data_IF_690149198049
#
_entry.id   IF_690149198049
#
_cell.length_a   1.000
_cell.length_b   1.000
_cell.length_c   1.000
_cell.angle_alpha   90.00
_cell.angle_beta   90.00
_cell.angle_gamma   90.00
#
_symmetry.space_group_name_H-M   'P 1'
#
loop_
_entity.id
_entity.type
_entity.pdbx_description
1 polymer ?
#
# COMPACT_ATOMS: atom_id res chain seq x y z
N UNK A 1 38.05 -3.71 -7.75
CA UNK A 1 38.21 -3.39 -5.87
C UNK A 1 36.71 -3.16 -5.73
N UNK A 2 35.83 -4.07 -4.91
CA UNK A 2 34.69 -3.81 -4.33
C UNK A 2 34.96 -3.03 -3.06
N UNK A 3 34.51 -1.66 -3.07
CA UNK A 3 34.64 -1.12 -1.48
C UNK A 3 34.12 -2.32 -0.61
N UNK A 4 34.36 -2.49 1.09
CA UNK A 4 33.35 -2.83 1.66
C UNK A 4 31.96 -1.83 2.31
N UNK A 5 30.64 -2.63 2.07
CA UNK A 5 29.43 -1.84 2.29
C UNK A 5 29.62 -1.43 3.99
N UNK A 6 29.49 -0.29 3.64
CA UNK A 6 29.73 0.31 5.51
C UNK A 6 28.11 -0.41 5.94
N UNK A 7 28.37 -0.70 7.19
CA UNK A 7 26.56 -0.82 8.23
C UNK A 7 27.23 -0.29 9.61
N UNK A 8 25.81 0.13 9.97
CA UNK A 8 26.14 0.20 11.39
C UNK A 8 24.80 -0.50 12.19
N UNK A 9 25.38 -0.65 13.22
CA UNK A 9 24.11 -1.59 13.68
C UNK A 9 23.35 -0.75 14.74
N UNK A 10 21.81 -0.54 14.50
CA UNK A 10 21.15 0.08 15.12
C UNK A 10 19.81 -0.51 15.77
N UNK A 11 19.64 -0.39 16.85
CA UNK A 11 18.71 -1.30 17.37
C UNK A 11 18.71 -2.67 16.93
N UNK A 12 19.54 -3.61 16.86
CA UNK A 12 20.32 -4.40 16.58
C UNK A 12 19.84 -5.08 15.00
N UNK A 13 20.05 -4.49 14.19
CA UNK A 13 19.51 -4.19 12.17
C UNK A 13 20.75 -3.31 12.58
N UNK A 14 21.47 -3.97 11.37
CA UNK A 14 22.41 -3.38 10.20
C UNK A 14 22.14 -2.89 9.13
N UNK A 15 21.93 -1.74 9.42
CA UNK A 15 21.80 -0.42 8.40
C UNK A 15 22.76 -0.46 7.69
N UNK A 16 22.22 -0.32 6.08
CA UNK A 16 23.41 0.25 5.49
C UNK A 16 23.92 1.72 5.16
N UNK A 17 24.76 2.14 5.35
CA UNK A 17 25.36 3.70 5.10
C UNK A 17 25.80 4.02 4.33
N UNK A 18 25.97 5.35 3.89
CA UNK A 18 26.93 6.35 3.02
C UNK A 18 26.60 7.64 3.27
N UNK A 19 27.54 7.88 3.68
CA UNK A 19 27.50 9.37 4.19
C UNK A 19 28.69 10.17 3.01
N UNK A 20 28.03 11.32 3.04
CA UNK A 20 28.17 12.73 1.86
C UNK A 20 28.32 13.93 2.45
N UNK A 21 30.05 14.30 2.46
CA UNK A 21 30.03 16.01 2.34
C UNK A 21 29.80 16.58 1.31
N UNK A 22 28.26 17.51 1.62
CA UNK A 22 27.65 18.56 1.19
C UNK A 22 28.37 20.01 1.59
N UNK A 23 28.40 20.52 0.43
CA UNK A 23 28.54 22.25 0.76
C UNK A 23 27.41 23.05 0.82
N UNK A 24 26.79 23.44 2.24
CA UNK A 24 25.98 23.85 2.74
C UNK A 24 25.91 25.20 2.40
N UNK A 25 27.37 26.52 2.33
CA UNK A 25 27.59 27.79 2.13
C UNK A 25 28.64 27.65 2.04
N UNK A 26 28.73 28.70 1.22
CA UNK A 26 30.27 29.40 0.61
C UNK A 26 31.36 28.87 1.73
N UNK A 27 31.12 28.86 3.30
CA UNK A 27 32.27 28.31 3.92
C UNK A 27 31.76 27.42 5.21
N UNK A 28 30.63 27.05 5.06
CA UNK A 28 30.27 25.92 5.52
C UNK A 28 29.78 24.81 4.91
N UNK A 29 30.31 22.94 5.32
CA UNK A 29 29.90 21.65 4.96
C UNK A 29 29.09 21.47 5.91
N UNK A 30 28.42 20.38 5.67
CA UNK A 30 27.48 19.16 6.54
C UNK A 30 27.96 17.67 5.78
N UNK A 31 27.16 16.94 6.58
CA UNK A 31 27.44 15.80 6.53
C UNK A 31 25.95 15.15 6.31
N UNK A 32 25.63 14.33 5.09
CA UNK A 32 24.84 13.65 5.04
C UNK A 32 24.73 12.35 4.42
N UNK A 33 23.71 11.61 5.79
CA UNK A 33 24.09 10.46 6.29
C UNK A 33 23.28 9.97 5.52
N UNK A 34 22.74 8.98 4.46
CA UNK A 34 22.24 7.65 3.79
C UNK A 34 21.64 6.26 4.36
N UNK A 35 20.36 6.03 4.81
CA UNK A 35 20.36 4.98 5.21
C UNK A 35 19.58 4.40 4.38
N UNK A 36 19.80 2.76 4.13
CA UNK A 36 19.05 1.64 3.78
C UNK A 36 18.55 0.52 4.38
N UNK A 37 17.34 -0.19 4.81
CA UNK A 37 17.51 -1.58 5.67
C UNK A 37 17.41 -2.16 4.82
N UNK A 38 18.89 -2.85 5.28
CA UNK A 38 19.38 -4.19 4.07
C UNK A 38 18.01 -5.27 3.89
N UNK A 39 16.96 -5.75 4.63
CA UNK A 39 16.00 -6.61 4.63
C UNK A 39 14.88 -6.02 3.78
N UNK A 40 14.04 -5.01 4.11
CA UNK A 40 12.92 -4.39 3.27
C UNK A 40 13.09 -3.52 2.35
N UNK A 41 14.60 -3.11 1.88
CA UNK A 41 14.83 -1.70 1.16
C UNK A 41 14.64 -0.39 1.77
N UNK A 42 14.00 -0.42 3.03
CA UNK A 42 13.01 1.03 2.97
C UNK A 42 14.33 1.99 3.37
N UNK A 43 14.42 3.12 2.51
CA UNK A 43 15.58 4.17 2.70
C UNK A 43 15.37 5.67 3.36
N UNK A 44 16.07 6.13 3.80
CA UNK A 44 15.80 7.50 4.23
C UNK A 44 17.16 8.50 4.40
N UNK A 45 17.21 9.70 5.01
CA UNK A 45 18.17 10.45 5.47
C UNK A 45 17.75 11.05 6.56
N UNK A 46 19.06 11.16 7.65
CA UNK A 46 18.98 11.85 8.74
C UNK A 46 18.59 13.01 8.97
N UNK A 47 18.27 13.17 9.66
CA UNK A 47 17.45 14.78 10.23
C UNK A 47 18.58 16.26 9.73
N UNK A 48 19.61 15.50 10.07
CA UNK A 48 20.58 16.42 10.17
C UNK A 48 21.50 16.76 8.16
N UNK A 49 21.36 15.77 7.95
CA UNK A 49 21.85 15.60 6.53
C UNK A 49 20.51 16.33 5.71
N UNK A 50 19.42 15.83 6.02
CA UNK A 50 18.42 16.64 5.55
C UNK A 50 18.41 17.91 5.50
N UNK A 51 18.64 18.71 6.86
CA UNK A 51 18.88 20.22 6.91
C UNK A 51 19.87 21.15 6.85
N UNK A 52 20.83 20.30 6.16
CA UNK A 52 21.98 20.54 5.26
C UNK A 52 21.38 20.78 3.40
N UNK A 53 20.92 19.76 3.21
CA UNK A 53 20.19 19.40 1.67
C UNK A 53 19.54 20.48 1.52
N UNK A 54 18.28 21.38 2.52
CA UNK A 54 17.65 22.25 2.82
C UNK A 54 18.52 23.48 2.94
N UNK A 55 19.88 24.18 2.58
CA UNK A 55 20.49 24.98 2.57
C UNK A 55 20.67 25.44 3.95
N UNK A 56 21.08 24.38 5.11
CA UNK A 56 21.11 24.32 6.13
C UNK A 56 19.97 24.72 7.31
N UNK A 57 18.70 24.23 6.94
CA UNK A 57 17.05 24.81 7.50
C UNK A 57 18.14 24.33 8.85
N UNK A 58 17.04 25.22 9.98
CA UNK A 58 16.96 24.50 11.52
C UNK A 58 16.64 22.87 11.46
N UNK A 59 17.34 21.81 12.05
CA UNK A 59 16.86 20.62 12.37
C UNK A 59 15.77 21.09 12.50
N UNK A 60 14.76 21.49 13.82
CA UNK A 60 13.78 21.64 14.34
C UNK A 60 12.59 21.42 13.33
N UNK A 61 12.95 22.79 12.20
CA UNK A 61 11.92 23.70 11.14
C UNK A 61 11.85 21.98 10.44
N UNK A 62 12.90 21.56 9.81
CA UNK A 62 12.59 20.20 9.06
C UNK A 62 12.16 19.28 9.38
N UNK A 63 12.19 18.68 10.89
CA UNK A 63 11.68 17.88 12.09
C UNK A 63 10.09 18.20 11.87
N UNK A 64 9.83 19.62 11.99
CA UNK A 64 8.17 20.02 12.28
C UNK A 64 7.48 19.75 10.70
N UNK A 65 8.03 20.07 9.62
CA UNK A 65 7.97 19.83 8.21
C UNK A 65 7.43 18.62 7.90
N UNK A 66 8.68 17.44 8.45
CA UNK A 66 8.25 16.16 8.16
C UNK A 66 7.04 15.51 8.96
N UNK A 67 6.55 15.66 9.97
CA UNK A 67 5.63 15.55 10.81
C UNK A 67 4.46 15.93 9.92
N UNK A 68 4.08 17.28 9.46
CA UNK A 68 3.10 17.44 8.88
C UNK A 68 2.91 16.78 7.48
N UNK A 69 3.48 16.25 6.65
CA UNK A 69 3.05 14.80 5.51
C UNK A 69 3.21 13.60 6.03
N UNK A 70 3.10 12.92 6.85
CA UNK A 70 3.07 11.90 7.27
C UNK A 70 2.80 11.44 8.33
N UNK A 71 1.68 10.90 9.15
CA UNK A 71 1.45 10.37 10.83
C UNK A 71 2.89 9.37 11.23
N UNK A 72 3.40 8.88 10.05
CA UNK A 72 4.43 8.16 10.47
C UNK A 72 6.11 8.26 9.51
N UNK A 73 6.75 9.71 9.51
CA UNK A 73 7.97 10.13 8.82
C UNK A 73 8.69 9.51 8.97
N UNK A 74 8.89 8.70 10.84
CA UNK A 74 10.57 8.13 10.78
C UNK A 74 11.06 6.93 9.97
N UNK A 75 11.94 6.26 9.54
CA UNK A 75 12.22 5.00 9.22
C UNK A 75 12.94 4.50 10.60
N UNK A 76 13.57 5.85 11.32
CA UNK A 76 14.64 5.40 12.81
C UNK A 76 14.29 6.91 13.44
N UNK A 77 14.06 6.31 14.95
CA UNK A 77 13.95 7.89 15.56
C UNK A 77 14.51 6.89 16.96
N UNK A 78 15.77 7.53 17.25
CA UNK A 78 16.56 7.29 18.03
C UNK A 78 17.22 8.20 18.77
N UNK A 79 17.44 7.97 20.02
CA UNK A 79 18.29 9.28 20.98
C UNK A 79 19.83 10.07 20.25
N UNK A 80 20.48 8.91 19.36
CA UNK A 80 21.56 9.03 19.25
C UNK A 80 21.20 9.52 17.56
N UNK A 81 20.53 9.32 16.75
CA UNK A 81 19.82 9.45 15.15
C UNK A 81 18.41 9.29 14.74
N UNK A 82 17.88 10.73 14.34
CA UNK A 82 16.72 10.13 13.34
C UNK A 82 17.13 10.76 11.78
N UNK A 83 15.82 9.43 11.52
CA UNK A 83 16.01 9.45 10.06
C UNK A 83 14.92 10.00 9.33
N UNK A 84 14.33 10.06 8.74
CA UNK A 84 13.48 10.37 7.87
C UNK A 84 13.39 9.28 6.59
N UNK A 85 12.44 8.54 6.60
CA UNK A 85 12.18 8.17 5.43
C UNK A 85 11.85 9.44 3.91
N UNK A 86 12.74 7.85 3.03
CA UNK A 86 12.84 8.91 1.20
C UNK A 86 11.38 9.75 0.94
N UNK A 87 10.48 9.12 0.93
CA UNK A 87 9.50 9.52 -0.03
C UNK A 87 8.75 10.80 0.86
N UNK A 88 9.39 11.29 2.32
CA UNK A 88 8.64 12.05 3.13
C UNK A 88 10.00 13.16 2.95
N UNK A 89 11.26 12.94 2.88
CA UNK A 89 12.48 13.23 2.64
C UNK A 89 12.14 14.13 1.13
N UNK A 90 11.51 13.85 0.01
CA UNK A 90 11.38 14.24 -1.15
C UNK A 90 10.47 15.44 -1.42
N UNK A 91 9.09 15.01 -0.33
CA UNK A 91 8.60 16.13 0.08
C UNK A 91 8.63 17.33 1.06
N UNK A 92 9.68 17.24 1.65
CA UNK A 92 10.40 18.39 2.64
C UNK A 92 11.24 18.99 1.68
N UNK A 93 11.81 18.34 0.25
CA UNK A 93 12.87 19.01 -0.56
C UNK A 93 11.95 19.96 -0.92
N UNK A 94 10.87 19.40 -1.77
CA UNK A 94 10.10 19.86 -2.40
C UNK A 94 9.39 20.96 -2.16
N UNK A 95 9.06 21.07 -0.90
CA UNK A 95 8.54 22.02 -0.24
C UNK A 95 9.33 23.30 -0.23
N UNK A 96 10.28 22.84 0.44
CA UNK A 96 12.33 23.84 0.33
C UNK A 96 12.45 24.38 -0.84
N UNK A 97 12.00 23.49 -1.69
CA UNK A 97 12.54 24.33 -2.58
C UNK A 97 11.26 25.32 -3.69
N UNK A 98 10.14 25.39 -3.08
CA UNK A 98 9.03 26.18 -3.65
C UNK A 98 8.85 27.63 -2.94
N UNK A 99 9.68 27.18 -1.46
CA UNK A 99 9.68 28.17 -0.28
C UNK A 99 10.90 29.18 -0.44
N UNK A 100 11.11 30.26 -0.39
CA UNK A 100 12.30 31.62 0.14
C UNK A 100 12.65 31.08 1.17
N UNK A 101 13.87 31.29 1.79
CA UNK A 101 15.24 32.09 1.00
C UNK A 101 16.31 30.82 0.37
N UNK A 102 15.96 29.36 0.86
CA UNK A 102 16.66 28.27 0.41
C UNK A 102 16.31 27.26 -0.99
N UNK A 103 15.47 27.87 -1.79
CA UNK A 103 15.00 27.29 -2.66
C UNK A 103 16.35 26.21 -3.46
N UNK A 104 17.44 27.02 -4.16
CA UNK A 104 18.13 26.81 -5.26
C UNK A 104 18.96 25.14 -4.74
N UNK A 105 19.38 25.30 -3.61
CA UNK A 105 20.10 24.00 -3.07
C UNK A 105 19.02 22.92 -2.85
N UNK A 106 18.05 23.09 -2.64
CA UNK A 106 16.87 21.75 -2.58
C UNK A 106 16.48 21.77 -3.79
N UNK A 107 16.12 22.42 -4.65
CA UNK A 107 16.03 22.04 -6.06
C UNK A 107 17.27 21.30 -6.38
N UNK A 108 18.68 21.36 -6.61
CA UNK A 108 19.58 20.91 -6.88
C UNK A 108 19.19 19.54 -6.27
N UNK A 109 19.59 19.67 -5.09
CA UNK A 109 19.25 17.75 -4.45
C UNK A 109 17.88 17.11 -5.00
N UNK A 110 17.15 17.51 -5.17
CA UNK A 110 15.84 17.18 -5.47
C UNK A 110 16.14 16.69 -7.29
N UNK A 111 16.51 17.24 -7.90
CA UNK A 111 17.08 16.92 -9.06
C UNK A 111 18.36 15.83 -8.77
N UNK A 112 19.06 15.78 -7.88
CA UNK A 112 20.08 14.80 -7.91
C UNK A 112 19.85 13.54 -7.23
N UNK A 113 18.93 13.59 -6.57
CA UNK A 113 18.17 12.67 -5.68
C UNK A 113 17.00 12.03 -6.37
N UNK A 114 16.21 12.83 -7.57
CA UNK A 114 15.18 12.15 -8.37
C UNK A 114 15.17 10.72 -9.16
N UNK A 115 14.93 9.62 -8.80
CA UNK A 115 13.65 9.28 -8.06
C UNK A 115 14.72 8.73 -6.10
N UNK A 116 14.25 9.49 -5.71
CA UNK A 116 14.90 9.48 -3.77
C UNK A 116 15.23 8.19 -3.23
N UNK A 117 14.53 7.18 -3.36
CA UNK A 117 14.57 5.64 -2.81
C UNK A 117 15.63 5.11 -3.91
N UNK A 118 15.78 5.09 -5.32
CA UNK A 118 16.97 4.24 -6.01
C UNK A 118 18.13 5.44 -5.62
N UNK A 119 18.26 6.82 -5.44
CA UNK A 119 19.11 7.72 -5.00
C UNK A 119 19.60 6.98 -4.02
N UNK A 120 19.37 6.89 -3.15
CA UNK A 120 20.06 6.80 -1.48
C UNK A 120 19.75 4.69 -1.74
N UNK A 121 19.42 4.00 -2.44
CA UNK A 121 19.60 2.76 -2.71
C UNK A 121 21.10 2.57 -3.59
N UNK A 122 21.34 3.35 -4.24
CA UNK A 122 22.58 3.10 -5.36
C UNK A 122 23.81 3.60 -4.06
N UNK A 123 23.81 5.10 -3.33
CA UNK A 123 24.70 5.49 -2.60
C UNK A 123 25.14 4.67 -1.53
N UNK A 124 23.78 3.75 -0.68
CA UNK A 124 23.88 2.74 0.12
C UNK A 124 24.82 1.31 -0.09
N UNK A 125 24.44 1.06 -1.62
CA UNK A 125 25.08 0.08 -2.30
C UNK A 125 24.37 -1.13 -1.98
N UNK A 126 22.80 -0.78 -2.07
CA UNK A 126 22.36 -1.42 -1.64
C UNK A 126 21.91 -2.50 -3.07
N UNK A 127 22.11 -3.58 -3.18
CA UNK A 127 21.46 -4.58 -3.69
C UNK A 127 20.37 -5.29 -3.40
N UNK A 128 19.30 -4.93 -4.10
CA UNK A 128 18.41 -6.12 -4.06
C UNK A 128 18.94 -7.41 -3.93
N UNK A 129 18.64 -8.28 -2.94
CA UNK A 129 19.13 -9.85 -3.02
C UNK A 129 18.39 -10.36 -4.07
N UNK A 130 18.92 -10.40 -5.21
CA UNK A 130 18.02 -11.18 -6.49
C UNK A 130 17.07 -11.89 -5.84
N UNK A 131 15.61 -11.72 -6.17
CA UNK A 131 14.57 -12.31 -6.01
C UNK A 131 15.04 -14.42 -6.77
N UNK A 132 16.56 -14.78 -6.69
CA UNK A 132 16.54 -15.44 -7.24
C UNK A 132 15.77 -16.86 -6.39
N UNK A 133 15.31 -16.56 -5.11
CA UNK A 133 14.53 -17.51 -4.58
C UNK A 133 13.28 -16.94 -4.08
N UNK A 134 12.86 -16.32 -5.46
CA UNK A 134 10.82 -16.17 -5.65
C UNK A 134 10.48 -16.88 -5.82
N UNK A 135 10.61 -17.74 -7.38
CA UNK A 135 10.17 -19.17 -7.72
C UNK A 135 9.12 -19.43 -6.86
N UNK A 136 8.92 -19.93 -5.38
CA UNK A 136 7.97 -20.47 -4.92
C UNK A 136 6.77 -19.71 -4.50
N UNK A 137 7.30 -18.41 -4.38
CA UNK A 137 6.56 -17.01 -3.97
C UNK A 137 5.58 -16.51 -5.16
N UNK A 138 6.57 -16.16 -6.37
CA UNK A 138 5.44 -16.06 -7.80
C UNK A 138 4.53 -17.64 -8.03
N UNK A 139 4.95 -18.59 -7.99
CA UNK A 139 3.88 -20.03 -8.08
C UNK A 139 3.03 -19.57 -7.19
N UNK A 140 3.25 -19.00 -5.57
CA UNK A 140 1.99 -19.38 -5.17
C UNK A 140 0.99 -18.01 -5.70
N UNK A 141 1.87 -16.57 -6.15
CA UNK A 141 0.77 -15.92 -6.04
C UNK A 141 0.04 -16.12 -7.84
N UNK A 142 0.54 -16.78 -8.35
CA UNK A 142 -0.03 -17.20 -9.69
C UNK A 142 -1.04 -18.58 -9.47
N UNK A 143 -0.78 -19.51 -8.32
CA UNK A 143 -1.83 -20.53 -7.72
C UNK A 143 -2.96 -19.77 -7.36
N UNK A 144 -2.52 -18.45 -6.31
CA UNK A 144 -3.44 -17.65 -5.73
C UNK A 144 -4.35 -17.08 -6.98
N UNK A 145 -4.46 -16.47 -7.45
CA UNK A 145 -4.63 -15.81 -9.05
C UNK A 145 -6.17 -16.68 -9.28
N UNK A 146 -5.01 -17.88 -9.58
CA UNK A 146 -5.69 -19.11 -10.87
C UNK A 146 -7.77 -19.57 -9.91
N UNK A 147 -7.11 -19.67 -8.57
CA UNK A 147 -8.06 -20.24 -6.93
C UNK A 147 -8.71 -19.16 -7.30
N UNK A 148 -8.72 -17.74 -7.49
CA UNK A 148 -9.45 -16.16 -7.34
C UNK A 148 -10.64 -16.37 -8.30
N UNK A 149 -10.35 -16.31 -9.81
CA UNK A 149 -10.52 -16.81 -10.93
C UNK A 149 -11.40 -17.83 -11.14
N UNK A 150 -11.04 -18.76 -10.24
CA UNK A 150 -11.85 -20.13 -10.64
C UNK A 150 -13.30 -19.86 -9.26
N UNK A 151 -12.77 -19.30 -8.31
CA UNK A 151 -14.03 -18.53 -7.15
C UNK A 151 -14.91 -17.59 -7.67
N UNK A 152 -14.56 -16.54 -8.35
CA UNK A 152 -15.75 -15.55 -8.92
C UNK A 152 -16.31 -16.40 -10.10
N UNK A 153 -15.97 -17.20 -10.78
CA UNK A 153 -16.43 -18.10 -11.84
C UNK A 153 -17.53 -18.66 -11.22
N UNK A 154 -17.19 -19.33 -10.30
CA UNK A 154 -18.18 -20.31 -9.63
C UNK A 154 -19.49 -19.72 -9.05
N UNK A 155 -19.06 -18.59 -8.48
CA UNK A 155 -19.88 -17.26 -7.37
C UNK A 155 -21.00 -16.71 -8.90
N UNK A 156 -20.57 -16.83 -10.01
CA UNK A 156 -21.38 -15.74 -11.28
C UNK A 156 -21.82 -17.31 -11.42
N UNK A 157 -21.80 -18.67 -11.65
CA UNK A 157 -22.47 -19.29 -12.18
C UNK A 157 -23.81 -19.48 -10.95
N UNK A 158 -23.63 -19.59 -9.80
CA UNK A 158 -24.17 -20.04 -8.86
C UNK A 158 -25.34 -18.24 -8.80
N UNK A 159 -25.21 -17.29 -8.94
CA UNK A 159 -26.16 -16.34 -9.67
C UNK A 159 -27.13 -16.06 -10.20
N UNK A 160 -26.04 -16.71 -11.77
CA UNK A 160 -27.24 -17.38 -12.52
C UNK A 160 -28.23 -17.91 -12.44
N UNK A 161 -28.08 -19.02 -11.42
CA UNK A 161 -28.54 -20.50 -11.19
C UNK A 161 -29.73 -19.75 -10.01
N UNK A 162 -29.39 -18.56 -9.20
CA UNK A 162 -30.41 -18.11 -8.40
C UNK A 162 -31.31 -17.13 -8.92
N UNK A 163 -30.73 -16.44 -10.22
CA UNK A 163 -31.38 -15.60 -11.08
C UNK A 163 -32.85 -16.60 -11.37
N UNK A 164 -31.97 -17.61 -12.46
CA UNK A 164 -32.93 -18.70 -13.05
C UNK A 164 -34.04 -19.23 -11.93
N UNK A 165 -34.18 -19.77 -10.57
CA UNK A 165 -34.77 -19.91 -9.73
C UNK A 165 -35.74 -18.98 -9.23
N UNK A 166 -35.49 -17.39 -9.23
CA UNK A 166 -36.78 -16.20 -9.24
C UNK A 166 -37.25 -15.88 -10.57
N UNK A 167 -36.94 -16.08 -11.52
CA UNK A 167 -38.05 -16.07 -12.97
C UNK A 167 -39.13 -17.69 -12.78
N UNK A 168 -38.34 -18.73 -12.68
CA UNK A 168 -39.65 -19.58 -12.09
C UNK A 168 -40.43 -19.57 -11.09
N UNK A 169 -40.00 -18.91 -9.96
CA UNK A 169 -40.80 -18.51 -8.67
C UNK A 169 -41.91 -17.08 -9.27
N UNK A 170 -41.66 -16.09 -9.92
CA UNK A 170 -42.65 -15.07 -10.54
C UNK A 170 -43.40 -15.79 -11.22
N UNK A 171 -42.87 -16.67 -12.11
CA UNK A 171 -43.77 -17.53 -13.43
C UNK A 171 -45.06 -18.19 -12.16
N UNK A 172 -44.77 -19.04 -11.46
CA UNK A 172 -45.19 -19.79 -10.61
C UNK A 172 -46.05 -18.95 -10.10
N UNK A 173 -46.42 -17.60 -9.41
CA UNK A 173 -46.89 -16.91 -8.55
C UNK A 173 -48.09 -16.22 -9.59
N UNK A 174 -47.63 -15.97 -10.77
CA UNK A 174 -48.40 -15.99 -11.83
C UNK A 174 -49.71 -16.76 -12.28
N UNK A 175 -49.04 -17.79 -12.81
CA UNK A 175 -49.68 -18.91 -13.14
C UNK A 175 -50.74 -18.69 -11.60
N UNK A 176 -50.67 -18.94 -10.67
CA UNK A 176 -51.22 -19.15 -9.14
C UNK A 176 -52.41 -18.01 -9.02
N UNK A 177 -51.85 -16.98 -9.36
CA UNK A 177 -52.83 -15.51 -9.30
C UNK A 177 -54.01 -15.61 -10.65
N UNK A 178 -53.64 -16.71 -11.88
CA UNK A 178 -54.39 -16.41 -12.34
C UNK A 178 -55.26 -17.49 -12.50
N UNK A 179 -54.67 -18.86 -12.11
CA UNK A 179 -55.68 -19.73 -11.42
C UNK A 179 -56.73 -19.15 -10.69
N UNK A 180 -56.70 -18.17 -9.35
CA UNK A 180 -57.03 -17.66 -8.46
C UNK A 180 -58.36 -16.88 -8.99
N UNK A 181 -57.67 -16.22 -10.16
CA UNK A 181 -59.02 -15.23 -10.74
C UNK A 181 -59.67 -15.28 -11.96
N UNK A 182 -59.42 -17.01 -12.77
CA UNK A 182 -60.16 -17.94 -13.26
C UNK A 182 -61.17 -19.05 -12.30
N UNK A 183 -60.53 -19.11 -11.04
CA UNK A 183 -61.59 -20.06 -10.02
C UNK A 183 -62.91 -19.07 -10.08
N UNK A 184 -63.71 -20.21 -10.99
CA UNK A 184 -65.35 -20.04 -10.81
C UNK A 184 -65.61 -20.02 -9.46
N UNK A 185 -66.81 -18.48 -9.31
CA UNK A 185 -66.91 -19.14 -7.87
C UNK A 185 -68.18 -20.49 -7.91
N UNK A 186 -67.38 -21.04 -7.18
CA UNK A 186 -67.40 -22.39 -6.42
C UNK A 186 -67.77 -23.74 -7.48
N UNK A 187 -66.54 -24.58 -6.97
CA UNK A 187 -66.92 -26.12 -7.07
C UNK A 187 -66.80 -27.23 -6.07
N UNK A 188 -67.15 -26.77 -4.38
CA UNK A 188 -67.39 -27.51 -3.74
C UNK A 188 -68.93 -27.67 -3.11
N UNK A 189 -69.74 -28.31 -4.59
CA UNK A 189 -70.94 -28.93 -3.98
C UNK A 189 -69.76 -30.57 -3.05
N UNK A 190 -69.66 -30.45 -1.94
CA UNK A 190 -69.91 -31.24 -1.06
C UNK A 190 -70.85 -32.29 -1.14
N UNK A 191 -71.29 -33.51 -1.92
CA UNK A 191 -72.63 -34.21 -1.80
C UNK A 191 -72.01 -35.18 -0.38
N UNK A 192 -72.75 -34.72 0.34
CA UNK A 192 -72.69 -35.51 1.95
C UNK A 192 -73.01 -36.75 1.37
N UNK A 193 -72.77 -38.46 1.05
CA UNK A 193 -74.02 -39.67 1.16
C UNK A 193 -74.43 -39.50 2.40
N UNK A 194 -75.72 -39.33 2.87
CA UNK A 194 -76.18 -39.40 3.97
C UNK A 194 -76.44 -41.15 3.97
N UNK A 195 -75.79 -41.89 4.93
CA UNK A 195 -75.72 -43.12 4.93
C UNK A 195 -76.59 -43.64 5.96
N UNK A 196 -77.99 -43.84 5.29
CA UNK A 196 -79.15 -44.53 6.20
C UNK A 196 -78.95 -45.67 6.92
N UNK A 197 -78.29 -46.34 7.87
CA UNK A 197 -78.53 -47.70 8.06
C UNK A 197 -80.41 -47.61 8.34
N UNK A 198 -80.73 -48.79 7.94
CA UNK A 198 -81.58 -49.54 7.58
C UNK A 198 -81.90 -50.50 8.70
N UNK A 199 -82.52 -50.71 9.64
CA UNK A 199 -82.21 -52.09 10.93
C UNK A 199 -82.22 -53.14 10.44
#
# INVERSE_FOLDING_TARGET
MIRPQESIAIQEIDYLIATETVQVNAVKTGEVVFLTHPKTGDSGIALEGLACLCGGASVQRIQKLAESFDPAPYLLDTEKQIVIKANVCEQVLHHVATTKPRRKKAEEWLQILNPMVAAIQQRTQYHIKSQADDSPLIAQLEQLKEKNAYLQARLAALDQNHDLWMQWHRLLGQILLLLLYHLPERPWDVQTEVNVSKH
#
